data_IF_368591506415
#
_entry.id   IF_368591506415
#
_cell.length_a   1.000
_cell.length_b   1.000
_cell.length_c   1.000
_cell.angle_alpha   90.00
_cell.angle_beta   90.00
_cell.angle_gamma   90.00
#
_symmetry.space_group_name_H-M   'P 1'
#
loop_
_entity.id
_entity.type
_entity.pdbx_description
1 polymer ?
#
# COMPACT_ATOMS: atom_id res chain seq x y z
N UNK A 1 -13.74 -9.03 65.21
CA UNK A 1 -12.15 -8.37 65.82
C UNK A 1 -11.42 -7.75 65.05
N UNK A 2 -10.97 -6.61 65.38
CA UNK A 2 -10.13 -5.81 65.12
C UNK A 2 -8.74 -6.69 64.76
N UNK A 3 -8.30 -5.43 63.94
CA UNK A 3 -6.29 -5.18 64.34
C UNK A 3 -6.01 -5.07 62.68
N UNK A 4 -5.64 -3.82 62.20
CA UNK A 4 -5.07 -2.73 62.84
C UNK A 4 -5.38 -1.29 61.90
N UNK A 5 -5.29 -0.01 62.63
CA UNK A 5 -4.21 0.84 63.37
C UNK A 5 -3.30 0.87 62.40
N UNK A 6 -2.33 2.07 62.21
CA UNK A 6 -2.94 3.43 62.42
C UNK A 6 -2.22 4.58 61.68
N UNK A 7 -2.69 5.70 61.22
CA UNK A 7 -1.56 7.21 61.40
C UNK A 7 -0.30 6.90 60.85
N UNK A 8 -0.08 8.11 59.96
CA UNK A 8 1.12 8.88 59.56
C UNK A 8 0.88 9.96 59.07
N UNK A 9 0.02 10.93 59.44
CA UNK A 9 0.22 12.54 58.97
C UNK A 9 1.63 13.20 58.92
N UNK A 10 2.06 13.67 58.21
CA UNK A 10 2.78 15.32 58.58
C UNK A 10 4.42 15.27 58.07
N UNK A 11 4.95 15.16 57.34
CA UNK A 11 5.88 16.30 57.43
C UNK A 11 6.29 17.17 55.98
N UNK A 12 6.48 18.69 56.12
CA UNK A 12 6.65 19.83 55.27
C UNK A 12 8.11 19.76 55.81
N UNK A 13 8.68 20.08 54.64
CA UNK A 13 10.04 20.94 54.58
C UNK A 13 10.64 21.12 53.14
N UNK A 14 10.97 22.45 52.40
CA UNK A 14 12.12 23.23 52.39
C UNK A 14 12.41 22.81 50.76
N UNK A 15 12.07 24.06 49.88
CA UNK A 15 12.37 24.28 48.96
C UNK A 15 13.79 24.60 49.18
N UNK A 16 15.16 24.53 48.29
CA UNK A 16 16.19 25.42 48.00
C UNK A 16 16.40 24.97 46.34
N UNK A 17 15.98 26.07 45.43
CA UNK A 17 16.40 25.85 44.35
C UNK A 17 18.18 26.07 43.99
N UNK A 18 18.63 25.25 43.08
CA UNK A 18 20.17 25.84 42.14
C UNK A 18 20.13 24.92 41.32
N UNK A 19 20.14 25.55 39.99
CA UNK A 19 20.23 25.29 39.08
C UNK A 19 21.60 24.56 38.54
N UNK A 20 21.50 23.60 38.05
CA UNK A 20 22.81 22.75 37.29
C UNK A 20 22.23 22.28 36.27
N UNK A 21 22.61 22.61 35.47
CA UNK A 21 22.06 21.74 34.01
C UNK A 21 22.82 19.95 33.83
N UNK A 22 22.10 19.49 33.90
CA UNK A 22 22.98 18.05 33.69
C UNK A 22 21.62 17.16 32.75
N UNK A 23 22.35 17.57 31.65
CA UNK A 23 21.42 16.69 30.44
C UNK A 23 21.54 15.31 30.38
N UNK A 24 20.29 15.20 30.73
CA UNK A 24 20.46 13.35 30.90
C UNK A 24 19.86 12.94 29.61
N UNK A 25 20.67 12.82 28.53
CA UNK A 25 20.53 11.78 27.26
C UNK A 25 20.32 10.13 27.72
N UNK A 26 19.22 10.29 27.83
CA UNK A 26 18.69 8.35 28.15
C UNK A 26 17.62 8.39 26.70
N UNK A 27 17.95 8.31 24.98
CA UNK A 27 18.05 6.86 24.89
C UNK A 27 16.70 6.29 24.88
N UNK A 28 15.72 6.27 24.24
CA UNK A 28 15.14 5.05 23.52
C UNK A 28 14.18 5.69 22.26
N UNK A 29 13.60 4.44 21.27
CA UNK A 29 14.05 4.30 20.26
C UNK A 29 13.12 5.02 18.95
N UNK A 30 13.20 5.60 18.02
CA UNK A 30 12.69 5.88 16.87
C UNK A 30 11.51 5.37 16.76
N UNK A 31 10.65 6.36 17.43
CA UNK A 31 9.20 6.86 16.94
C UNK A 31 9.34 7.48 15.58
N UNK A 32 9.81 7.14 14.14
CA UNK A 32 9.95 7.37 13.39
C UNK A 32 8.38 7.71 12.93
N UNK A 33 8.06 8.41 13.45
CA UNK A 33 6.80 9.83 12.74
C UNK A 33 6.75 9.60 11.32
N UNK A 34 5.76 8.62 11.05
CA UNK A 34 5.98 9.39 9.25
C UNK A 34 4.84 10.43 9.45
N UNK A 35 5.51 11.31 9.86
CA UNK A 35 5.25 12.57 9.40
C UNK A 35 5.64 13.13 7.38
N UNK A 36 5.27 12.43 6.70
CA UNK A 36 5.27 12.48 5.58
C UNK A 36 3.65 13.08 4.75
N UNK A 37 3.32 13.72 5.26
CA UNK A 37 2.77 14.77 4.22
C UNK A 37 3.98 14.83 3.35
N UNK A 38 3.96 13.92 2.82
CA UNK A 38 4.54 14.40 1.06
C UNK A 38 3.90 15.14 -0.03
N UNK A 39 3.60 16.59 0.47
CA UNK A 39 3.36 17.70 -0.25
C UNK A 39 3.04 16.78 -2.15
N UNK A 40 2.21 16.90 -2.58
CA UNK A 40 1.36 16.40 -4.00
C UNK A 40 2.38 17.70 -4.71
N UNK A 41 3.46 18.16 -4.52
CA UNK A 41 4.21 19.02 -5.57
C UNK A 41 5.15 18.93 -6.13
N UNK A 42 4.77 20.04 -7.50
CA UNK A 42 6.28 20.38 -8.14
C UNK A 42 6.39 19.41 -9.60
N UNK A 43 5.56 20.35 -10.44
CA UNK A 43 6.12 19.84 -12.13
C UNK A 43 7.26 19.32 -12.16
N UNK A 44 7.17 18.37 -13.47
CA UNK A 44 8.16 18.45 -14.97
C UNK A 44 8.21 17.49 -15.74
N UNK A 45 7.67 17.67 -16.74
CA UNK A 45 7.31 16.74 -17.86
C UNK A 45 6.04 16.08 -18.53
N UNK A 46 5.66 17.00 -19.07
CA UNK A 46 4.74 16.59 -20.18
C UNK A 46 6.09 15.49 -21.29
N UNK A 47 5.53 14.15 -20.70
CA UNK A 47 5.89 12.96 -21.31
C UNK A 47 4.15 12.71 -21.86
N UNK A 48 3.78 12.74 -22.92
CA UNK A 48 2.77 12.33 -23.91
C UNK A 48 2.84 10.63 -24.38
N UNK A 49 3.12 10.12 -22.64
CA UNK A 49 3.86 8.99 -22.44
C UNK A 49 2.09 8.09 -23.00
N UNK A 50 1.57 7.34 -23.91
CA UNK A 50 1.03 6.20 -24.00
C UNK A 50 0.12 5.93 -22.60
N UNK A 51 -1.22 6.19 -22.10
CA UNK A 51 -1.58 5.60 -21.17
C UNK A 51 -1.21 4.10 -21.40
N UNK A 52 -1.05 3.30 -20.24
CA UNK A 52 -0.75 2.23 -20.47
C UNK A 52 -2.04 1.43 -20.20
N UNK A 53 -2.47 1.61 -21.65
CA UNK A 53 -3.67 0.98 -22.01
C UNK A 53 -3.13 -0.75 -21.42
N UNK A 54 -3.89 -1.09 -20.64
CA UNK A 54 -4.02 -2.47 -19.97
C UNK A 54 -4.82 -3.00 -21.22
N UNK A 55 -3.89 -4.55 -21.89
CA UNK A 55 -4.19 -4.93 -22.96
C UNK A 55 -6.09 -4.79 -22.97
N UNK A 56 -6.76 -3.95 -24.46
CA UNK A 56 -8.17 -3.79 -23.88
C UNK A 56 -9.18 -5.10 -23.58
N UNK A 57 -8.82 -6.47 -23.68
CA UNK A 57 -8.89 -7.48 -23.20
C UNK A 57 -9.20 -7.74 -21.59
N UNK A 58 -8.46 -6.98 -20.73
CA UNK A 58 -8.24 -6.85 -19.54
C UNK A 58 -9.63 -6.17 -18.94
N UNK A 59 -10.41 -6.83 -18.35
CA UNK A 59 -11.37 -6.66 -17.87
C UNK A 59 -11.71 -6.35 -16.25
N UNK A 60 -11.67 -4.99 -15.84
CA UNK A 60 -11.40 -5.15 -14.35
C UNK A 60 -13.20 -5.02 -13.91
N UNK A 61 -13.25 -5.32 -12.38
CA UNK A 61 -14.38 -5.76 -11.45
C UNK A 61 -15.10 -4.88 -11.41
N UNK A 62 -14.78 -3.45 -11.26
CA UNK A 62 -15.64 -2.42 -11.05
C UNK A 62 -16.80 -2.49 -10.27
N UNK A 63 -16.57 -3.81 -9.01
CA UNK A 63 -17.71 -3.66 -8.15
C UNK A 63 -17.04 -2.83 -6.88
N UNK A 64 -18.15 -2.01 -5.67
CA UNK A 64 -17.85 -1.56 -4.38
C UNK A 64 -16.46 -1.58 -4.27
N UNK A 65 -15.89 -0.80 -3.77
CA UNK A 65 -14.47 -1.56 -2.79
C UNK A 65 -15.04 -1.63 -1.48
N UNK A 66 -14.45 -2.47 -0.70
CA UNK A 66 -14.65 -3.36 0.33
C UNK A 66 -13.23 -1.80 1.17
N UNK A 67 -12.68 -2.79 2.33
CA UNK A 67 -12.22 -2.37 3.46
C UNK A 67 -10.20 -3.30 3.17
N UNK A 68 -10.58 -4.34 2.24
CA UNK A 68 -9.26 -4.73 1.82
C UNK A 68 -8.45 -4.10 0.97
N UNK A 69 -6.87 -3.86 1.36
CA UNK A 69 -5.85 -2.88 0.78
C UNK A 69 -5.71 -4.31 -0.71
N UNK A 70 -5.14 -3.69 -1.72
CA UNK A 70 -4.46 -4.48 -3.06
C UNK A 70 -3.08 -4.40 -2.57
N UNK A 71 -2.88 -5.57 -3.15
CA UNK A 71 -1.31 -6.33 -3.01
C UNK A 71 -0.55 -6.66 -4.83
N UNK A 72 0.64 -5.75 -4.73
CA UNK A 72 1.78 -6.21 -6.09
C UNK A 72 2.37 -7.26 -5.74
N UNK A 73 2.69 -7.72 -7.06
CA UNK A 73 3.52 -8.98 -6.80
C UNK A 73 4.83 -8.32 -7.20
N UNK A 74 5.68 -8.83 -7.39
CA UNK A 74 7.42 -8.47 -7.83
C UNK A 74 7.71 -8.12 -9.18
N UNK A 75 6.65 -8.40 -10.30
CA UNK A 75 6.75 -7.99 -11.23
C UNK A 75 6.18 -6.58 -11.51
N UNK A 76 5.41 -6.17 -10.58
CA UNK A 76 4.21 -4.75 -10.79
C UNK A 76 4.46 -4.05 -9.39
N UNK A 77 5.55 -4.24 -8.58
CA UNK A 77 5.22 -3.26 -7.49
C UNK A 77 6.17 -2.38 -7.75
N UNK A 78 5.21 -1.15 -7.67
CA UNK A 78 5.27 0.84 -7.81
C UNK A 78 4.87 1.01 -8.86
N UNK A 79 3.79 -0.16 -9.56
CA UNK A 79 2.57 0.39 -10.89
C UNK A 79 1.25 0.59 -10.23
N UNK A 80 1.26 1.99 -10.84
CA UNK A 80 -0.28 2.26 -10.67
C UNK A 80 -1.17 1.37 -11.25
N UNK A 81 -2.14 0.94 -10.63
CA UNK A 81 -3.23 -0.09 -10.81
C UNK A 81 -3.93 0.17 -12.41
N UNK A 82 -4.26 1.55 -12.78
CA UNK A 82 -5.11 2.29 -13.79
C UNK A 82 -4.19 1.92 -15.23
N UNK A 83 -3.08 2.85 -14.66
CA UNK A 83 -2.13 3.67 -16.18
C UNK A 83 -0.81 3.11 -15.84
N UNK A 84 -0.38 2.03 -14.85
CA UNK A 84 1.20 1.04 -14.98
C UNK A 84 2.17 1.81 -15.37
N UNK A 85 2.07 3.45 -14.60
CA UNK A 85 3.22 3.96 -14.32
C UNK A 85 3.73 3.94 -13.04
N UNK A 86 4.88 3.82 -13.00
CA UNK A 86 5.80 3.85 -11.75
C UNK A 86 5.69 5.51 -10.89
N UNK A 87 5.41 6.43 -11.50
CA UNK A 87 5.30 7.76 -11.23
C UNK A 87 4.08 8.38 -9.89
N UNK A 88 4.57 8.68 -9.21
CA UNK A 88 3.96 9.49 -7.70
C UNK A 88 2.65 8.66 -7.14
N UNK A 89 3.21 7.50 -6.31
CA UNK A 89 1.64 6.75 -5.46
C UNK A 89 1.27 8.16 -4.83
N UNK A 90 0.21 8.19 -4.59
CA UNK A 90 -0.60 8.86 -3.63
C UNK A 90 -1.82 8.27 -2.92
N UNK A 91 -2.98 7.72 -3.14
CA UNK A 91 -3.67 6.87 -2.68
C UNK A 91 -3.52 5.72 -2.39
N UNK A 92 -4.06 4.84 -1.37
CA UNK A 92 -4.09 3.24 -1.24
C UNK A 92 -4.85 2.61 -1.53
N UNK A 93 -4.75 1.45 -2.51
CA UNK A 93 -6.15 1.14 -3.76
C UNK A 93 -6.96 -0.03 -2.63
N UNK A 94 -8.04 0.16 -2.67
CA UNK A 94 -9.41 -0.72 -2.08
C UNK A 94 -9.88 -1.98 -3.33
N UNK A 95 -9.85 -3.16 -2.69
CA UNK A 95 -10.46 -3.74 -3.51
C UNK A 95 -11.72 -4.47 -2.82
N UNK A 96 -12.75 -5.08 -3.34
CA UNK A 96 -14.06 -5.56 -2.81
C UNK A 96 -13.86 -6.57 -2.48
N UNK A 97 -14.58 -6.81 -1.82
CA UNK A 97 -14.73 -8.31 -0.37
C UNK A 97 -14.91 -9.77 -1.40
N UNK A 98 -15.43 -10.18 -2.53
CA UNK A 98 -15.40 -10.76 -3.42
C UNK A 98 -14.20 -10.98 -3.85
N UNK A 99 -13.13 -10.02 -4.49
CA UNK A 99 -11.67 -10.29 -5.29
C UNK A 99 -11.29 -10.75 -4.16
N UNK A 100 -11.46 -10.55 -3.19
CA UNK A 100 -10.43 -10.64 -1.60
C UNK A 100 -11.18 -12.02 -0.89
N UNK A 101 -11.86 -12.79 -1.45
CA UNK A 101 -12.45 -14.05 -0.78
C UNK A 101 -11.46 -15.63 -1.00
N UNK A 102 -11.12 -15.48 0.23
CA UNK A 102 -10.40 -17.36 0.44
C UNK A 102 -8.99 -17.12 -0.64
N UNK A 103 -8.88 -18.31 -1.74
CA UNK A 103 -7.89 -18.46 -2.26
C UNK A 103 -7.31 -17.32 -3.05
N UNK A 104 -8.17 -16.35 -2.95
CA UNK A 104 -7.91 -14.82 -3.86
C UNK A 104 -7.23 -13.92 -3.08
N UNK A 105 -7.07 -13.93 -1.66
CA UNK A 105 -6.15 -13.10 -0.41
C UNK A 105 -5.08 -13.02 -0.70
N UNK A 106 -4.37 -11.80 -0.58
CA UNK A 106 -3.15 -11.25 -0.75
C UNK A 106 -2.77 -11.63 -2.00
N UNK A 107 -3.43 -11.14 -3.26
CA UNK A 107 -2.88 -11.69 -4.68
C UNK A 107 -2.81 -10.08 -5.17
N UNK A 108 -2.00 -10.60 -6.52
CA UNK A 108 -1.92 -9.28 -6.70
C UNK A 108 -3.02 -8.86 -7.84
N UNK A 109 -2.96 -7.37 -7.91
CA UNK A 109 -4.17 -6.74 -8.59
C UNK A 109 -4.22 -6.82 -9.91
N UNK A 110 -3.59 -6.67 -10.41
CA UNK A 110 -2.69 -6.95 -11.69
C UNK A 110 -2.43 -8.34 -12.58
N UNK A 111 -1.68 -9.22 -12.45
CA UNK A 111 -0.95 -10.35 -11.92
C UNK A 111 -1.55 -11.85 -11.52
N UNK A 112 -2.69 -11.38 -10.67
CA UNK A 112 -3.27 -12.72 -9.78
C UNK A 112 -2.08 -13.78 -9.31
N UNK A 113 -1.24 -13.19 -9.01
CA UNK A 113 0.02 -14.07 -8.33
C UNK A 113 0.17 -13.66 -7.11
N UNK A 114 1.43 -14.00 -6.64
CA UNK A 114 1.20 -13.64 -5.23
C UNK A 114 1.75 -12.28 -4.31
N UNK A 115 1.00 -11.22 -3.80
CA UNK A 115 1.00 -10.01 -3.50
C UNK A 115 1.85 -9.95 -2.26
N UNK A 116 3.28 -9.05 -2.51
CA UNK A 116 4.20 -8.78 -1.80
C UNK A 116 4.29 -7.46 -0.98
N UNK A 117 3.76 -6.60 -1.90
CA UNK A 117 3.57 -4.68 -1.73
C UNK A 117 2.51 -4.74 -1.70
N UNK A 118 2.26 -3.34 -1.12
CA UNK A 118 0.87 -3.04 -1.58
C UNK A 118 0.71 -1.84 -2.60
N UNK A 119 -0.65 -2.26 -3.50
CA UNK A 119 -1.28 -1.29 -4.67
C UNK A 119 -1.66 0.35 -4.49
N UNK A 120 -1.01 1.13 -5.42
CA UNK A 120 -1.08 2.53 -4.85
C UNK A 120 -1.93 2.75 -6.25
N UNK A 121 -2.97 4.04 -6.43
CA UNK A 121 -2.75 5.14 -7.68
C UNK A 121 -2.44 6.31 -7.70
N UNK A 122 -1.84 6.39 -8.89
CA UNK A 122 -1.14 7.67 -9.18
C UNK A 122 -1.95 9.10 -8.87
N UNK A 123 -1.32 10.36 -8.74
CA UNK A 123 -1.60 11.50 -8.89
C UNK A 123 -2.50 11.78 -9.52
N UNK A 124 -2.06 11.75 -10.33
CA UNK A 124 -2.72 11.80 -11.89
C UNK A 124 -4.29 11.05 -12.10
N UNK A 125 -4.48 9.88 -11.83
CA UNK A 125 -5.20 8.93 -11.54
C UNK A 125 -6.33 9.82 -11.02
N UNK A 126 -5.78 9.89 -9.44
CA UNK A 126 -6.25 10.40 -8.51
C UNK A 126 -7.44 11.93 -8.93
N UNK A 127 -6.51 12.89 -9.71
CA UNK A 127 -6.91 13.84 -9.96
C UNK A 127 -8.18 13.82 -11.22
N UNK A 128 -8.07 12.79 -11.98
CA UNK A 128 -8.93 12.02 -12.46
C UNK A 128 -10.12 11.49 -12.47
N UNK A 129 -9.64 11.44 -11.08
CA UNK A 129 -10.86 10.84 -9.61
C UNK A 129 -11.52 8.92 -10.53
N UNK A 130 -10.44 8.56 -10.89
CA UNK A 130 -10.34 7.46 -11.87
C UNK A 130 -10.34 5.82 -10.41
N UNK A 131 -9.90 6.83 -9.22
CA UNK A 131 -10.17 6.12 -8.09
C UNK A 131 -11.39 5.63 -7.59
N UNK A 132 -12.38 6.33 -7.62
CA UNK A 132 -13.48 6.13 -7.43
C UNK A 132 -14.65 5.58 -9.08
N UNK A 133 -14.17 4.95 -9.60
CA UNK A 133 -14.63 3.70 -10.62
C UNK A 133 -14.84 2.35 -10.02
N UNK A 134 -14.33 1.84 -8.50
CA UNK A 134 -15.01 0.72 -7.82
C UNK A 134 -13.11 0.07 -8.05
N UNK A 135 -13.51 -1.47 -7.76
CA UNK A 135 -12.50 -2.39 -7.58
C UNK A 135 -11.56 -2.49 -8.67
N UNK A 136 -10.27 -2.55 -9.05
CA UNK A 136 -9.38 -2.15 -9.18
C UNK A 136 -8.61 -3.58 -10.04
N UNK A 137 -9.19 -4.72 -9.59
CA UNK A 137 -9.07 -5.70 -9.77
C UNK A 137 -8.94 -7.02 -10.97
N UNK A 138 -8.32 -7.07 -11.67
CA UNK A 138 -8.30 -7.60 -12.76
C UNK A 138 -9.07 -9.39 -12.72
N UNK A 139 -10.34 -9.46 -13.68
CA UNK A 139 -10.73 -10.54 -13.54
C UNK A 139 -10.40 -11.84 -14.37
N UNK A 140 -9.77 -11.42 -15.33
CA UNK A 140 -9.53 -12.38 -16.63
C UNK A 140 -8.14 -11.89 -16.99
N UNK A 141 -7.79 -13.40 -17.20
CA UNK A 141 -6.27 -14.19 -17.50
C UNK A 141 -6.03 -13.21 -18.97
N UNK A 142 -5.98 -12.29 -19.40
CA UNK A 142 -5.70 -11.86 -20.87
C UNK A 142 -4.97 -12.45 -21.70
N UNK A 143 -5.64 -12.52 -22.91
CA UNK A 143 -5.76 -13.20 -24.47
C UNK A 143 -3.61 -12.84 -24.82
N UNK A 144 -3.70 -12.41 -24.14
CA UNK A 144 -1.70 -11.72 -24.30
C UNK A 144 -1.01 -12.90 -23.80
N UNK A 145 -1.31 -13.56 -22.58
CA UNK A 145 -0.75 -14.41 -21.90
C UNK A 145 -1.07 -16.19 -22.29
N UNK A 146 -2.38 -16.14 -22.63
CA UNK A 146 -2.53 -17.60 -23.32
C UNK A 146 -1.51 -17.48 -24.52
N UNK A 147 -1.82 -16.96 -25.75
CA UNK A 147 -1.13 -16.41 -26.90
C UNK A 147 0.30 -17.03 -26.23
N UNK A 148 0.91 -16.61 -25.67
CA UNK A 148 2.08 -16.83 -25.62
C UNK A 148 2.68 -18.19 -24.97
N UNK A 149 1.80 -18.44 -24.25
CA UNK A 149 2.01 -19.90 -23.58
C UNK A 149 1.79 -21.51 -24.70
N UNK A 150 0.79 -21.25 -25.59
CA UNK A 150 0.78 -21.70 -26.61
C UNK A 150 1.29 -21.50 -27.79
N UNK A 151 2.45 -21.02 -28.36
CA UNK A 151 3.28 -20.40 -29.02
C UNK A 151 4.52 -20.76 -28.56
N UNK A 152 4.63 -20.99 -27.19
CA UNK A 152 5.85 -21.87 -26.60
C UNK A 152 6.01 -23.29 -26.35
N UNK A 153 4.71 -23.77 -26.42
CA UNK A 153 4.35 -25.38 -26.60
C UNK A 153 4.43 -25.50 -28.22
N UNK A 154 4.47 -24.85 -28.80
CA UNK A 154 3.97 -25.09 -30.20
C UNK A 154 5.34 -25.16 -31.16
N UNK A 155 6.32 -24.96 -30.52
CA UNK A 155 8.31 -24.35 -30.82
C UNK A 155 8.31 -26.14 -30.26
N UNK A 156 7.79 -26.98 -29.35
CA UNK A 156 8.58 -27.66 -28.96
C UNK A 156 9.94 -27.53 -28.18
N UNK A 157 9.80 -28.49 -27.11
CA UNK A 157 10.69 -28.76 -25.77
C UNK A 157 11.95 -29.30 -26.67
N UNK A 158 13.20 -28.16 -26.72
CA UNK A 158 14.42 -28.41 -27.37
C UNK A 158 15.19 -29.11 -25.64
N UNK A 159 15.17 -29.92 -25.87
CA UNK A 159 15.63 -30.58 -24.32
C UNK A 159 17.10 -30.50 -24.54
N UNK A 160 17.57 -29.86 -23.57
CA UNK A 160 18.59 -29.21 -23.47
C UNK A 160 20.03 -30.46 -22.78
#
# INVERSE_FOLDING_TARGET
MRLGVAVAQRSEDRETGLGIGIAFRILTPEIRFWNRDRECGGNQGFVESNMAKHHPDLIMCRKQPGIAIGRLCEKDDGKCVICDSYVRPCTLVRICDECNYGSFQGRCVICGGVGISDAYYCKECTQLEKDRDGCPKIVNLGSAKTDLFYERKKYGFKKR
#
